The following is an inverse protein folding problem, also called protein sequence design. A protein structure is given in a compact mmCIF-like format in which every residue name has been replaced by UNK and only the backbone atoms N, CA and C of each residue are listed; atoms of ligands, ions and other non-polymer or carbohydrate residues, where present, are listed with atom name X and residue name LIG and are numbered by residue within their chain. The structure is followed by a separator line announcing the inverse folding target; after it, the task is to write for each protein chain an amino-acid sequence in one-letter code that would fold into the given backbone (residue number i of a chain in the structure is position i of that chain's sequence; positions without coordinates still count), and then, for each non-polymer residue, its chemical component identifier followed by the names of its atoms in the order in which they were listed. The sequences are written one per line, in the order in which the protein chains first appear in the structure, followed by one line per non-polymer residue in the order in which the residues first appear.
data_IF_992753935966
#
_entry.id   IF_992753935966
#
_cell.length_a   1.000
_cell.length_b   1.000
_cell.length_c   1.000
_cell.angle_alpha   90.00
_cell.angle_beta   90.00
_cell.angle_gamma   90.00
#
_symmetry.space_group_name_H-M   'P 1'
#
loop_
_entity.id
_entity.type
_entity.pdbx_description
1 polymer ?
#
# COMPACT_ATOMS: atom_id res chain seq x y z
N UNK A 1 -29.61 -4.49 -42.42
CA UNK A 1 -28.11 -4.98 -42.98
C UNK A 1 -27.31 -3.51 -42.25
N UNK A 2 -27.56 -2.45 -42.21
CA UNK A 2 -26.78 -1.37 -41.82
C UNK A 2 -26.48 -2.03 -40.39
N UNK A 3 -27.46 -2.26 -39.41
CA UNK A 3 -27.28 -1.89 -38.02
C UNK A 3 -26.26 -3.24 -37.20
N UNK A 4 -26.40 -4.07 -38.18
CA UNK A 4 -25.67 -5.47 -37.54
C UNK A 4 -23.79 -5.15 -38.00
N UNK A 5 -23.57 -4.17 -39.65
CA UNK A 5 -22.06 -4.26 -39.82
C UNK A 5 -21.67 -3.08 -38.87
N UNK A 6 -22.40 -2.46 -38.17
CA UNK A 6 -22.16 -1.20 -37.34
C UNK A 6 -21.60 -1.67 -35.92
N UNK A 7 -22.46 -2.66 -35.85
CA UNK A 7 -22.22 -3.38 -34.15
C UNK A 7 -20.93 -4.25 -34.65
N UNK A 8 -20.53 -5.04 -35.36
CA UNK A 8 -19.70 -5.69 -35.57
C UNK A 8 -18.24 -5.02 -35.87
N UNK A 9 -18.30 -3.75 -37.25
CA UNK A 9 -17.25 -2.72 -36.89
C UNK A 9 -16.79 -2.45 -35.07
N UNK A 10 -17.62 -1.91 -34.32
CA UNK A 10 -17.27 -1.12 -33.15
C UNK A 10 -16.89 -2.49 -32.46
N UNK A 11 -17.30 -3.56 -32.39
CA UNK A 11 -16.73 -4.69 -31.79
C UNK A 11 -15.83 -5.30 -32.62
N UNK A 12 -15.00 -4.92 -33.21
CA UNK A 12 -13.59 -5.22 -34.52
C UNK A 12 -12.48 -3.68 -34.15
N UNK A 13 -13.23 -2.80 -33.63
CA UNK A 13 -12.24 -2.00 -33.44
C UNK A 13 -11.66 -1.49 -31.76
N UNK A 14 -10.44 -1.04 -32.04
CA UNK A 14 -9.63 -0.64 -30.35
C UNK A 14 -10.52 -0.24 -29.48
N UNK A 15 -11.78 0.55 -29.60
CA UNK A 15 -12.28 1.23 -28.52
C UNK A 15 -13.32 0.32 -27.92
N UNK A 16 -13.65 -0.75 -29.27
CA UNK A 16 -14.92 -1.84 -28.24
C UNK A 16 -14.13 -2.52 -27.69
N UNK A 17 -13.13 -2.73 -28.64
CA UNK A 17 -12.55 -4.59 -27.95
C UNK A 17 -12.04 -3.74 -26.11
N UNK A 18 -11.61 -2.51 -25.90
CA UNK A 18 -11.25 -1.96 -24.46
C UNK A 18 -12.64 -2.03 -24.11
N UNK A 19 -13.73 -1.36 -24.53
CA UNK A 19 -14.90 -1.56 -23.71
C UNK A 19 -15.21 -2.77 -23.07
N UNK A 20 -14.73 -3.91 -24.17
CA UNK A 20 -15.60 -5.46 -23.67
C UNK A 20 -14.33 -5.89 -22.33
N UNK A 21 -12.97 -5.56 -22.68
CA UNK A 21 -12.34 -6.14 -21.44
C UNK A 21 -12.57 -5.09 -20.28
N UNK A 22 -12.89 -3.86 -20.35
CA UNK A 22 -13.21 -3.43 -18.99
C UNK A 22 -14.83 -3.68 -18.47
N UNK A 23 -15.87 -4.49 -19.23
CA UNK A 23 -16.63 -5.54 -18.84
C UNK A 23 -16.73 -6.61 -18.51
N UNK A 24 -15.04 -7.63 -18.67
CA UNK A 24 -14.44 -8.51 -18.44
C UNK A 24 -13.95 -8.83 -16.77
N UNK A 25 -13.28 -7.73 -16.77
CA UNK A 25 -12.27 -7.05 -15.85
C UNK A 25 -13.56 -6.84 -14.58
N UNK A 26 -14.19 -5.89 -14.22
CA UNK A 26 -15.21 -5.89 -13.57
C UNK A 26 -16.08 -7.09 -13.16
N UNK A 27 -16.12 -7.87 -14.17
CA UNK A 27 -16.80 -9.20 -13.88
C UNK A 27 -16.04 -10.50 -13.07
N UNK A 28 -14.65 -10.06 -12.99
CA UNK A 28 -13.24 -10.65 -12.51
C UNK A 28 -12.58 -11.60 -13.21
N UNK A 29 -12.93 -11.90 -14.92
CA UNK A 29 -12.51 -12.26 -15.28
C UNK A 29 -11.03 -11.52 -16.43
N UNK A 30 -10.08 -11.75 -15.47
CA UNK A 30 -9.15 -10.75 -15.54
C UNK A 30 -8.47 -11.65 -17.27
N UNK A 31 -8.06 -12.88 -16.71
CA UNK A 31 -7.95 -13.75 -18.36
C UNK A 31 -8.42 -12.92 -19.36
N UNK A 32 -9.32 -13.05 -19.47
CA UNK A 32 -10.30 -12.31 -21.11
C UNK A 32 -10.16 -11.08 -21.28
N UNK A 33 -10.10 -10.33 -19.99
CA UNK A 33 -10.20 -9.02 -20.15
C UNK A 33 -8.36 -8.28 -20.72
N UNK A 34 -7.13 -9.39 -19.81
CA UNK A 34 -5.85 -9.29 -20.52
C UNK A 34 -6.06 -9.66 -21.91
N UNK A 35 -6.58 -10.36 -22.27
CA UNK A 35 -6.33 -10.74 -23.70
C UNK A 35 -7.26 -9.46 -24.76
N UNK A 36 -8.07 -9.34 -24.00
CA UNK A 36 -9.05 -8.30 -25.03
C UNK A 36 -8.18 -7.16 -24.80
N UNK A 37 -7.74 -6.24 -23.92
CA UNK A 37 -6.91 -5.48 -23.92
C UNK A 37 -5.82 -5.77 -25.30
N UNK A 38 -4.62 -6.75 -25.07
CA UNK A 38 -4.15 -6.88 -26.08
C UNK A 38 -4.28 -6.70 -27.49
N UNK A 39 -5.96 -7.38 -27.63
CA UNK A 39 -6.46 -7.06 -28.98
C UNK A 39 -6.22 -5.66 -29.29
N UNK A 40 -6.99 -4.84 -28.53
CA UNK A 40 -6.87 -3.11 -28.81
C UNK A 40 -5.69 -2.82 -28.95
N UNK A 41 -4.32 -3.00 -28.65
CA UNK A 41 -3.54 -2.69 -28.62
C UNK A 41 -2.57 -3.15 -29.85
N UNK A 42 -3.13 -4.05 -30.18
CA UNK A 42 -2.55 -4.43 -31.85
C UNK A 42 -3.15 -3.95 -32.61
N UNK A 43 -4.22 -3.14 -32.48
CA UNK A 43 -4.80 -2.07 -33.18
C UNK A 43 -4.40 -0.89 -33.22
N UNK A 44 -4.36 -0.06 -31.90
CA UNK A 44 -3.34 1.10 -31.72
C UNK A 44 -2.61 0.36 -30.76
N UNK A 45 -1.56 0.52 -30.69
CA UNK A 45 -0.37 0.52 -29.60
C UNK A 45 -0.03 1.26 -28.41
N UNK A 46 -0.48 2.61 -29.12
CA UNK A 46 -0.34 3.99 -28.09
C UNK A 46 -1.36 4.39 -27.84
N UNK A 47 -2.50 3.85 -27.26
CA UNK A 47 -3.97 3.24 -26.78
C UNK A 47 -4.13 3.35 -25.22
N UNK A 48 -3.08 4.40 -24.56
CA UNK A 48 -3.05 4.71 -23.46
C UNK A 48 -4.62 4.27 -22.63
N UNK A 49 -5.56 4.28 -22.85
CA UNK A 49 -6.28 4.03 -21.79
C UNK A 49 -6.10 2.18 -21.95
N UNK A 50 -5.86 1.36 -23.20
CA UNK A 50 -5.01 0.30 -22.86
C UNK A 50 -4.61 0.24 -22.52
N UNK A 51 -3.35 0.57 -22.16
CA UNK A 51 -2.11 -0.06 -22.03
C UNK A 51 -2.44 0.37 -20.50
N UNK A 52 -2.80 1.06 -19.27
CA UNK A 52 -3.35 1.41 -18.30
C UNK A 52 -4.09 -0.20 -17.71
N UNK A 53 -5.34 0.17 -17.95
CA UNK A 53 -6.48 -0.92 -18.23
C UNK A 53 -5.64 -2.49 -18.13
N UNK A 54 -4.75 -2.75 -19.15
CA UNK A 54 -3.65 -3.94 -19.30
C UNK A 54 -3.15 -4.10 -18.03
N UNK A 55 -2.45 -3.12 -17.56
CA UNK A 55 -1.44 -3.01 -16.81
C UNK A 55 -2.16 -3.41 -14.58
N UNK A 56 -3.36 -2.89 -15.00
CA UNK A 56 -4.59 -2.89 -14.08
C UNK A 56 -5.03 -4.47 -14.36
N UNK A 57 -5.46 -4.81 -15.18
CA UNK A 57 -5.73 -6.29 -15.22
C UNK A 57 -4.99 -7.39 -14.80
N UNK A 58 -3.44 -6.92 -15.07
CA UNK A 58 -2.18 -8.40 -15.27
C UNK A 58 -2.16 -7.65 -13.89
N UNK A 59 -2.09 -6.83 -12.66
CA UNK A 59 -2.31 -6.25 -11.52
C UNK A 59 -3.10 -7.32 -10.74
N UNK A 60 -4.33 -7.70 -11.41
CA UNK A 60 -5.13 -7.96 -10.29
C UNK A 60 -5.59 -9.65 -11.04
N UNK A 61 -4.94 -10.04 -12.57
CA UNK A 61 -4.71 -11.39 -12.46
C UNK A 61 -3.43 -12.30 -11.52
N UNK A 62 -2.49 -10.81 -10.74
CA UNK A 62 -1.66 -11.79 -10.24
C UNK A 62 -0.37 -11.55 -10.95
N UNK A 63 0.07 -10.97 -12.08
CA UNK A 63 0.97 -10.93 -13.05
C UNK A 63 1.80 -9.51 -12.51
N UNK A 64 2.40 -9.43 -11.43
CA UNK A 64 2.73 -7.98 -11.26
C UNK A 64 3.73 -7.93 -12.13
N UNK A 65 5.07 -8.86 -12.38
CA UNK A 65 5.99 -8.24 -13.04
C UNK A 65 5.80 -8.23 -14.47
N UNK A 66 4.65 -8.79 -15.13
CA UNK A 66 4.43 -8.00 -16.28
C UNK A 66 3.68 -6.78 -16.59
N UNK A 67 2.99 -6.32 -15.60
CA UNK A 67 2.04 -5.11 -14.90
C UNK A 67 3.36 -4.28 -14.66
N UNK A 68 4.26 -4.52 -14.32
CA UNK A 68 5.44 -3.73 -13.60
C UNK A 68 6.28 -3.20 -15.25
N UNK A 69 6.48 -3.86 -15.87
CA UNK A 69 7.54 -4.00 -16.71
C UNK A 69 6.83 -3.02 -18.50
N UNK A 70 5.39 -3.45 -18.50
CA UNK A 70 4.87 -2.18 -18.95
C UNK A 70 4.51 -1.18 -18.30
N UNK A 71 4.43 -0.88 -17.05
CA UNK A 71 4.15 0.46 -16.89
C UNK A 71 6.05 1.23 -16.63
N UNK A 72 6.61 0.46 -16.51
CA UNK A 72 7.89 1.34 -16.86
C UNK A 72 8.58 1.34 -17.92
N UNK A 73 7.99 0.73 -18.64
CA UNK A 73 8.11 1.37 -20.72
C UNK A 73 6.73 2.54 -20.64
N UNK A 74 6.07 2.73 -20.21
CA UNK A 74 5.46 3.86 -19.87
C UNK A 74 5.99 5.30 -19.78
N UNK A 75 6.93 4.96 -18.55
CA UNK A 75 7.60 6.12 -17.79
C UNK A 75 8.98 6.22 -17.77
N UNK A 76 9.39 5.62 -18.90
CA UNK A 76 10.41 5.81 -19.71
C UNK A 76 10.01 6.88 -21.24
N UNK A 77 9.12 6.67 -21.55
CA UNK A 77 8.56 8.19 -22.26
C UNK A 77 7.78 8.86 -21.61
N UNK A 78 7.20 9.05 -20.32
CA UNK A 78 6.66 9.64 -19.90
C UNK A 78 7.23 10.00 -18.25
N UNK A 79 8.08 9.95 -17.93
CA UNK A 79 8.66 9.98 -16.53
C UNK A 79 7.92 10.57 -15.06
N UNK A 80 7.36 11.49 -15.27
CA UNK A 80 6.61 12.05 -14.10
C UNK A 80 5.23 11.91 -14.69
N UNK A 81 4.33 11.15 -15.69
CA UNK A 81 2.77 10.50 -15.48
C UNK A 81 2.50 10.41 -14.02
N UNK A 82 1.45 11.21 -13.50
CA UNK A 82 0.92 10.35 -13.02
C UNK A 82 -0.20 9.64 -12.46
N UNK A 83 -0.49 8.89 -13.46
CA UNK A 83 -1.58 8.00 -14.00
C UNK A 83 -0.55 6.80 -13.91
N UNK A 84 0.27 7.03 -14.33
CA UNK A 84 1.33 5.56 -14.64
C UNK A 84 1.88 4.84 -13.32
N UNK A 85 2.69 6.46 -12.47
CA UNK A 85 2.90 6.51 -11.30
C UNK A 85 1.81 5.88 -10.36
N UNK A 86 0.99 6.12 -10.13
CA UNK A 86 -0.24 5.52 -9.49
C UNK A 86 -0.19 4.01 -9.29
N UNK A 87 -0.94 3.54 -11.12
CA UNK A 87 -0.38 2.33 -11.11
C UNK A 87 0.66 1.36 -10.63
N UNK A 88 1.76 2.08 -11.30
CA UNK A 88 3.33 1.26 -10.58
C UNK A 88 3.34 1.36 -8.86
N UNK A 89 2.62 2.36 -8.21
CA UNK A 89 2.77 2.47 -6.69
C UNK A 89 1.75 1.12 -6.20
N UNK A 90 0.59 0.76 -7.01
CA UNK A 90 -0.16 -0.48 -6.72
C UNK A 90 0.29 -1.96 -6.84
N UNK A 91 1.37 -1.22 -7.94
CA UNK A 91 2.17 -2.88 -8.41
C UNK A 91 3.03 -3.35 -7.30
N UNK A 92 4.23 -2.08 -7.36
CA UNK A 92 5.40 -2.18 -6.46
C UNK A 92 4.53 -2.71 -4.53
N UNK A 93 2.99 -2.09 -4.17
CA UNK A 93 2.51 -2.94 -3.10
C UNK A 93 2.48 -4.13 -2.78
N UNK A 94 1.81 -4.79 -4.68
CA UNK A 94 1.32 -6.35 -4.50
C UNK A 94 2.98 -6.70 -4.46
N UNK A 95 3.61 -6.28 -5.18
CA UNK A 95 5.03 -6.98 -4.98
C UNK A 95 5.60 -6.96 -3.75
N UNK A 96 5.05 -6.76 -2.80
CA UNK A 96 6.22 -6.33 -1.85
C UNK A 96 7.89 -5.74 -1.70
N UNK A 97 7.50 -4.87 -2.61
CA UNK A 97 8.97 -3.66 -3.00
C UNK A 97 9.20 -2.46 -2.37
N UNK A 98 9.14 -2.58 -1.08
CA UNK A 98 8.98 -0.73 -0.04
C UNK A 98 10.11 -0.10 -0.79
N UNK A 99 11.34 -0.12 -1.31
CA UNK A 99 12.32 0.33 -1.91
C UNK A 99 12.05 0.81 -3.33
N UNK A 100 10.97 0.16 -3.86
CA UNK A 100 10.66 1.05 -5.05
C UNK A 100 9.39 1.87 -4.69
N UNK A 101 8.14 1.35 -4.00
CA UNK A 101 6.87 1.74 -3.47
C UNK A 101 7.44 3.31 -2.85
N UNK A 102 8.36 3.24 -1.89
CA UNK A 102 8.31 4.87 -1.50
C UNK A 102 9.05 5.99 -2.61
N UNK A 103 9.95 5.24 -3.69
CA UNK A 103 10.36 6.02 -4.48
C UNK A 103 9.29 6.69 -5.69
N UNK A 104 8.55 5.78 -5.92
CA UNK A 104 7.37 6.03 -7.02
C UNK A 104 6.15 6.98 -6.06
N UNK A 105 6.15 6.74 -4.69
CA UNK A 105 4.68 7.39 -4.53
C UNK A 105 5.50 8.88 -3.70
N UNK A 106 6.79 9.50 -3.43
CA UNK A 106 7.55 10.18 -3.44
C UNK A 106 8.10 11.17 -4.52
N UNK A 107 7.84 10.61 -5.75
CA UNK A 107 7.59 11.04 -6.77
C UNK A 107 6.12 11.68 -7.47
N UNK A 108 5.17 10.58 -6.80
CA UNK A 108 3.77 11.59 -7.00
C UNK A 108 3.83 12.42 -5.73
N UNK A 109 3.82 12.62 -4.65
CA UNK A 109 3.76 13.30 -3.34
C UNK A 109 4.56 14.67 -4.77
N UNK A 110 5.61 15.03 -4.94
CA UNK A 110 5.98 16.09 -5.57
C UNK A 110 5.43 16.71 -6.50
N UNK A 111 4.40 15.69 -7.38
CA UNK A 111 3.42 16.21 -8.19
C UNK A 111 2.10 16.63 -7.62
N UNK A 112 2.22 16.11 -6.65
CA UNK A 112 0.46 15.98 -5.82
C UNK A 112 0.62 16.36 -4.54
N UNK A 113 1.44 17.49 -3.79
CA UNK A 113 1.58 17.34 -2.19
C UNK A 113 0.88 17.82 -1.69
N UNK A 114 -0.52 17.40 -1.82
CA UNK A 114 -1.90 17.39 -0.88
C UNK A 114 -3.06 16.63 -1.44
N UNK A 115 -2.56 15.82 -2.23
CA UNK A 115 -3.27 14.26 -2.43
C UNK A 115 -3.67 13.28 -1.44
N UNK A 116 -4.47 13.13 -0.87
CA UNK A 116 -4.47 11.70 0.79
C UNK A 116 -4.34 10.61 0.07
N UNK A 117 -4.69 10.39 -1.31
CA UNK A 117 -4.62 9.17 -1.64
C UNK A 117 -2.93 8.84 -1.68
N UNK A 118 -1.60 9.53 -2.11
CA UNK A 118 -0.52 9.55 -2.02
C UNK A 118 0.26 10.00 -0.61
N UNK A 119 -0.38 9.87 0.34
CA UNK A 119 0.33 10.31 1.94
C UNK A 119 -0.33 8.82 2.14
N UNK A 120 -1.71 8.28 1.68
CA UNK A 120 -1.90 7.06 2.34
C UNK A 120 -0.88 5.79 1.51
N UNK A 121 -0.68 5.97 0.21
CA UNK A 121 0.23 5.15 0.02
C UNK A 121 1.63 4.75 -0.05
N UNK A 122 1.66 6.19 0.73
CA UNK A 122 3.27 5.98 1.38
C UNK A 122 3.40 5.57 2.65
N UNK A 123 2.11 5.48 3.57
CA UNK A 123 1.78 5.47 4.74
C UNK A 123 2.00 3.56 4.44
N UNK A 124 1.37 3.40 3.63
CA UNK A 124 1.40 1.63 3.29
C UNK A 124 2.75 1.46 2.99
N UNK A 125 3.46 2.16 1.90
CA UNK A 125 5.07 1.57 2.04
C UNK A 125 5.73 1.65 2.94
N UNK A 126 5.38 2.98 4.24
CA UNK A 126 6.48 2.72 5.02
C UNK A 126 6.31 1.49 6.35
N UNK A 127 4.45 1.24 6.24
CA UNK A 127 4.37 -0.39 7.14
C UNK A 127 4.90 -1.59 6.24
N UNK A 128 5.17 -1.66 5.03
CA UNK A 128 5.37 -2.63 4.38
C UNK A 128 7.01 -2.55 4.49
N UNK A 129 7.81 -1.74 5.13
CA UNK A 129 9.44 -1.74 5.49
C UNK A 129 9.69 -1.50 6.82
N UNK A 130 8.39 -1.92 7.72
CA UNK A 130 8.61 -2.00 9.03
C UNK A 130 8.39 -0.83 9.70
N UNK A 131 8.11 0.40 9.27
CA UNK A 131 9.07 1.73 9.67
C UNK A 131 6.82 2.16 10.17
N UNK A 132 6.62 1.45 11.00
CA UNK A 132 5.50 1.75 11.60
C UNK A 132 4.53 3.36 11.82
N UNK A 133 5.97 3.73 12.94
CA UNK A 133 5.41 5.08 13.41
C UNK A 133 5.11 5.88 12.10
N UNK A 134 5.99 5.88 11.18
CA UNK A 134 6.18 6.90 10.04
C UNK A 134 5.13 6.83 9.22
N UNK A 135 4.90 5.24 8.91
CA UNK A 135 3.31 5.24 8.23
C UNK A 135 1.97 5.49 9.09
N UNK A 136 2.04 5.85 9.97
CA UNK A 136 1.27 6.35 11.33
C UNK A 136 1.39 7.96 10.96
N UNK A 137 1.84 8.52 10.80
CA UNK A 137 2.30 9.84 10.49
C UNK A 137 1.46 10.14 9.35
N UNK A 138 1.85 9.60 8.07
CA UNK A 138 1.27 9.67 6.70
C UNK A 138 -0.25 9.17 6.62
N UNK A 139 -0.45 8.21 7.16
CA UNK A 139 -2.03 8.18 7.18
C UNK A 139 -2.62 9.33 8.19
N UNK A 140 -1.97 9.66 8.88
CA UNK A 140 -3.10 10.94 9.84
C UNK A 140 -2.78 12.43 9.09
N UNK A 141 -2.07 12.43 7.95
CA UNK A 141 -1.86 13.46 6.74
C UNK A 141 -3.02 13.28 6.20
N UNK A 142 -2.60 11.61 5.52
CA UNK A 142 -4.45 11.32 4.71
C UNK A 142 -5.44 11.60 5.47
N UNK A 143 -5.85 11.37 6.54
CA UNK A 143 -7.08 11.66 7.13
C UNK A 143 -7.50 13.33 7.62
N UNK A 144 -6.46 14.13 7.57
CA UNK A 144 -6.67 15.28 7.15
C UNK A 144 -7.25 16.06 6.63
N UNK A 145 -6.77 15.35 5.09
CA UNK A 145 -6.95 16.04 3.97
C UNK A 145 -7.97 15.24 3.70
N UNK A 146 -8.70 13.66 3.88
CA UNK A 146 -9.77 13.22 3.44
C UNK A 146 -10.41 12.69 4.13
N UNK A 147 -11.12 13.33 5.51
CA UNK A 147 -11.66 12.71 6.78
C UNK A 147 -12.58 11.58 6.71
N UNK A 148 -13.43 11.66 6.03
CA UNK A 148 -14.34 10.59 4.94
C UNK A 148 -13.82 9.23 4.32
N UNK A 149 -12.63 9.52 4.15
CA UNK A 149 -11.83 8.45 3.63
C UNK A 149 -11.83 6.93 4.69
N UNK A 150 -12.66 5.93 4.41
CA UNK A 150 -12.67 4.62 5.21
C UNK A 150 -11.52 4.08 5.28
N UNK A 151 -10.61 3.75 3.91
CA UNK A 151 -9.65 2.72 3.77
C UNK A 151 -8.71 3.35 4.43
N UNK A 152 -7.73 4.91 4.38
CA UNK A 152 -7.27 5.39 5.05
C UNK A 152 -7.45 4.87 6.57
N UNK A 153 -8.51 5.51 6.85
CA UNK A 153 -8.43 5.14 8.17
C UNK A 153 -8.45 3.63 8.65
N UNK A 154 -8.77 2.76 8.18
CA UNK A 154 -8.56 0.90 8.45
C UNK A 154 -7.05 1.08 8.40
N UNK A 155 -5.98 1.51 7.20
CA UNK A 155 -5.00 1.20 7.09
C UNK A 155 -4.28 1.70 8.32
N UNK A 156 -4.49 3.03 9.17
CA UNK A 156 -3.78 3.63 9.59
C UNK A 156 -3.98 2.70 11.11
N UNK A 157 -5.52 2.00 11.28
CA UNK A 157 -5.69 0.88 12.15
C UNK A 157 -5.27 -0.17 12.43
N UNK A 158 -4.63 -0.62 11.58
CA UNK A 158 -3.62 -1.91 10.83
C UNK A 158 -2.45 -1.56 11.35
N UNK A 159 -2.20 -0.13 11.05
CA UNK A 159 -0.71 0.38 11.46
C UNK A 159 -0.44 -0.15 13.22
N UNK A 160 -1.35 0.83 13.39
CA UNK A 160 -1.66 0.81 14.88
C UNK A 160 -1.02 -0.73 15.34
N UNK A 161 -2.06 -1.58 15.00
CA UNK A 161 -1.74 -2.64 15.66
C UNK A 161 -0.44 -3.74 15.26
N UNK A 162 0.06 -3.50 14.03
CA UNK A 162 1.62 -3.87 13.75
C UNK A 162 2.39 -2.93 14.23
N UNK A 163 2.64 -1.71 14.76
CA UNK A 163 3.02 -1.05 15.89
C UNK A 163 3.27 -1.63 17.35
N UNK A 164 2.22 -2.29 17.64
CA UNK A 164 1.75 -2.88 19.04
C UNK A 164 0.86 -2.27 19.96
N UNK A 165 0.21 -1.09 19.03
CA UNK A 165 -0.73 -0.67 19.76
C UNK A 165 -2.32 -1.05 19.40
N UNK A 166 -2.66 -2.40 19.88
CA UNK A 166 -3.47 -3.10 19.11
C UNK A 166 -4.74 -3.02 20.23
N UNK A 167 -4.88 -2.39 21.71
CA UNK A 167 -5.77 -1.58 22.48
C UNK A 167 -6.22 -0.32 21.27
N UNK A 168 -5.26 0.41 20.70
CA UNK A 168 -6.04 1.65 19.93
C UNK A 168 -6.77 0.81 18.69
N UNK A 169 -5.42 -0.14 18.08
CA UNK A 169 -5.85 -0.36 16.31
C UNK A 169 -7.61 -1.04 16.73
N UNK A 170 -7.65 -1.83 17.59
CA UNK A 170 -9.05 -2.44 17.81
C UNK A 170 -10.20 -1.14 18.01
N UNK A 171 -10.10 -0.19 18.65
CA UNK A 171 -10.71 0.85 19.12
C UNK A 171 -11.37 1.12 17.54
N UNK A 172 -10.33 1.68 16.92
CA UNK A 172 -10.86 2.10 15.42
C UNK A 172 -11.45 0.84 14.97
N UNK A 173 -11.11 -0.03 14.70
CA UNK A 173 -10.62 -0.92 13.38
C UNK A 173 -12.73 -1.54 13.70
N UNK A 174 -12.55 -2.00 15.21
CA UNK A 174 -14.05 -2.28 15.48
C UNK A 174 -15.69 -1.06 14.95
N UNK A 175 -15.26 -0.51 15.66
CA UNK A 175 -16.00 0.71 15.17
C UNK A 175 -16.37 0.97 13.42
N UNK A 176 -15.12 0.84 12.72
CA UNK A 176 -15.27 0.79 11.30
C UNK A 176 -16.16 -0.92 10.53
N UNK A 177 -15.95 -1.82 11.34
CA UNK A 177 -15.95 -3.06 11.00
C UNK A 177 -17.95 -2.98 11.29
N UNK A 178 -18.59 -2.30 12.36
CA UNK A 178 -19.95 -1.88 12.72
C UNK A 178 -20.69 -1.44 11.78
N UNK A 179 -20.29 -0.83 10.75
CA UNK A 179 -20.56 0.13 9.94
C UNK A 179 -21.46 -0.51 8.71
N UNK A 180 -22.35 0.38 7.58
CA UNK A 180 -23.05 -0.29 6.76
C UNK A 180 -22.45 -0.67 5.55
N UNK A 181 -21.36 0.19 5.55
CA UNK A 181 -20.50 0.47 4.35
C UNK A 181 -19.20 -0.46 4.25
N UNK A 182 -19.13 -1.23 5.45
CA UNK A 182 -17.85 -2.08 5.65
C UNK A 182 -17.63 -2.82 4.79
N UNK A 183 -16.06 -3.41 4.23
CA UNK A 183 -15.55 -3.89 3.44
C UNK A 183 -15.15 -5.06 4.26
N UNK A 184 -14.91 -6.58 3.30
CA UNK A 184 -14.40 -7.13 3.69
C UNK A 184 -12.66 -7.09 4.38
N UNK A 185 -12.39 -6.24 3.72
CA UNK A 185 -10.74 -6.18 4.03
C UNK A 185 -10.84 -5.17 5.18
N UNK A 186 -11.63 -4.70 5.35
CA UNK A 186 -11.55 -3.95 6.97
C UNK A 186 -11.91 -4.72 7.82
N UNK A 187 -12.79 -5.83 7.87
CA UNK A 187 -13.33 -6.27 8.79
C UNK A 187 -11.64 -7.77 9.19
N UNK A 188 -11.37 -7.77 8.18
CA UNK A 188 -9.97 -8.62 8.16
C UNK A 188 -8.82 -8.10 8.98
N UNK A 189 -9.25 -6.33 8.80
CA UNK A 189 -7.57 -5.45 9.63
C UNK A 189 -8.31 -5.74 11.69
N UNK A 190 -9.20 -5.71 11.31
CA UNK A 190 -9.46 -5.84 12.86
C UNK A 190 -9.54 -7.22 12.99
N UNK A 191 -9.80 -8.05 12.49
CA UNK A 191 -9.28 -9.67 12.84
C UNK A 191 -7.48 -9.73 13.37
N UNK A 192 -6.74 -8.95 12.25
CA UNK A 192 -5.22 -8.86 12.55
C UNK A 192 -5.18 -8.49 13.55
N UNK A 193 -6.08 -7.16 13.88
CA UNK A 193 -5.43 -6.56 15.69
C UNK A 193 -5.99 -7.76 16.14
N UNK A 194 -6.95 -8.28 16.64
CA UNK A 194 -7.30 -9.45 17.42
C UNK A 194 -6.61 -10.31 17.95
N UNK A 195 -5.58 -10.65 16.46
CA UNK A 195 -4.58 -11.55 16.46
C UNK A 195 -3.21 -11.36 17.02
N UNK A 196 -3.00 -10.03 16.57
CA UNK A 196 -1.93 -9.14 17.46
C UNK A 196 -2.00 -8.72 18.85
N UNK A 197 -2.98 -9.34 19.17
CA UNK A 197 -3.44 -9.08 20.63
C UNK A 197 -3.87 -10.14 21.40
N UNK A 198 -3.19 -11.46 21.01
CA UNK A 198 -3.69 -12.41 21.81
C UNK A 198 -5.15 -12.83 21.35
N UNK A 199 -5.87 -12.32 20.96
CA UNK A 199 -7.37 -12.68 21.20
C UNK A 199 -7.51 -13.55 19.82
N UNK A 200 -6.78 -14.94 19.60
CA UNK A 200 -6.97 -15.37 18.23
C UNK A 200 -8.41 -16.01 17.92
N UNK A 201 -9.29 -16.35 19.06
CA UNK A 201 -10.97 -16.56 18.62
C UNK A 201 -11.52 -15.25 18.49
N UNK A 202 -11.29 -14.25 18.65
CA UNK A 202 -12.23 -13.17 18.24
C UNK A 202 -11.66 -13.08 16.63
N UNK A 203 -10.53 -13.00 16.47
CA UNK A 203 -9.72 -13.23 14.79
C UNK A 203 -10.50 -14.32 13.76
N UNK A 204 -10.32 -15.62 14.31
CA UNK A 204 -11.09 -16.70 14.06
C UNK A 204 -12.78 -16.28 13.58
N UNK A 205 -13.36 -16.22 14.62
CA UNK A 205 -15.14 -15.32 14.31
C UNK A 205 -14.74 -14.43 13.26
N UNK A 206 -14.18 -13.29 12.96
CA UNK A 206 -14.46 -12.29 12.05
C UNK A 206 -13.88 -12.66 10.95
N UNK A 207 -12.79 -13.51 10.72
CA UNK A 207 -12.39 -14.02 9.47
C UNK A 207 -13.40 -14.90 8.80
N UNK A 208 -13.85 -16.23 9.66
CA UNK A 208 -14.81 -16.97 9.34
C UNK A 208 -16.07 -16.35 8.44
N UNK A 209 -16.12 -15.20 8.65
CA UNK A 209 -17.47 -14.54 8.14
C UNK A 209 -16.80 -14.00 6.32
N UNK A 210 -15.75 -14.16 6.10
CA UNK A 210 -15.87 -13.65 4.82
C UNK A 210 -15.09 -14.20 4.34
N UNK A 211 -14.23 -15.59 4.54
CA UNK A 211 -13.29 -16.56 4.27
C UNK A 211 -13.96 -18.06 3.84
N UNK A 212 -13.15 -18.56 2.74
CA UNK A 212 -13.54 -20.22 2.92
C UNK A 212 -12.81 -20.75 4.40
N UNK A 213 -12.73 -22.45 4.34
CA UNK A 213 -12.29 -22.61 5.32
C UNK A 213 -10.58 -22.91 5.22
N UNK A 214 -10.50 -23.29 4.04
CA UNK A 214 -8.54 -23.06 3.84
C UNK A 214 -8.38 -21.81 4.09
N UNK A 215 -8.36 -20.69 3.68
CA UNK A 215 -7.72 -19.73 3.73
C UNK A 215 -8.25 -18.98 5.40
N UNK A 216 -9.41 -19.49 5.62
CA UNK A 216 -9.18 -19.55 7.36
C UNK A 216 -8.54 -19.64 7.85
N UNK A 217 -7.69 -20.88 7.77
CA UNK A 217 -7.08 -21.57 8.54
C UNK A 217 -5.23 -21.32 8.55
N UNK A 218 -5.13 -20.80 7.04
CA UNK A 218 -4.34 -20.15 6.86
C UNK A 218 -3.65 -19.14 7.70
N UNK A 219 -4.98 -17.87 7.29
CA UNK A 219 -4.85 -16.67 7.96
C UNK A 219 -4.55 -17.04 9.76
N UNK A 220 -5.01 -17.71 10.31
CA UNK A 220 -4.72 -18.13 11.92
C UNK A 220 -3.81 -18.74 11.85
N UNK A 221 -3.55 -19.24 11.38
CA UNK A 221 -1.63 -20.15 11.68
C UNK A 221 -0.58 -19.20 11.44
N UNK A 222 -0.87 -18.20 10.24
CA UNK A 222 -0.11 -16.91 10.47
C UNK A 222 0.21 -16.19 11.72
N UNK A 223 -1.52 -15.82 12.08
CA UNK A 223 -1.18 -15.18 13.49
C UNK A 223 -0.99 -15.35 14.69
N UNK A 224 -0.92 -16.92 14.17
CA UNK A 224 -0.21 -17.80 15.91
C UNK A 224 1.44 -17.77 15.46
N UNK A 225 1.80 -17.70 14.56
CA UNK A 225 3.38 -17.68 14.17
C UNK A 225 3.70 -16.10 14.31
N UNK A 226 3.15 -14.68 14.57
CA UNK A 226 3.33 -13.90 14.52
C UNK A 226 3.66 -13.40 16.34
N UNK A 227 2.86 -14.14 16.91
CA UNK A 227 2.73 -14.13 18.42
C UNK A 227 3.60 -15.23 19.37
N UNK A 228 4.03 -16.10 18.55
CA UNK A 228 4.80 -16.54 19.52
C UNK A 228 6.99 -16.06 19.54
N UNK A 229 6.77 -14.77 18.35
CA UNK A 229 8.10 -14.80 18.66
C UNK A 229 8.19 -12.87 18.99
N UNK A 230 8.63 -13.18 20.35
CA UNK A 230 8.74 -11.73 20.78
C UNK A 230 10.33 -11.86 20.98
N UNK A 231 11.22 -13.15 21.53
CA UNK A 231 12.81 -13.66 21.31
C UNK A 231 13.32 -14.90 21.41
N UNK A 232 13.17 -15.02 19.91
CA UNK A 232 14.38 -16.09 19.02
C UNK A 232 14.96 -14.92 17.98
N UNK A 233 16.35 -14.36 18.69
CA UNK A 233 17.36 -14.68 16.97
C UNK A 233 17.19 -16.35 16.78
N UNK A 234 17.80 -16.53 15.40
CA UNK A 234 18.24 -17.49 14.55
C UNK A 234 16.66 -18.72 14.38
N UNK A 235 15.85 -18.47 13.37
CA UNK A 235 16.16 -19.30 11.83
C UNK A 235 15.75 -18.57 10.85
N UNK A 236 16.12 -17.75 10.29
CA UNK A 236 16.78 -17.02 8.67
C UNK A 236 16.67 -18.16 7.54
N UNK A 237 15.38 -19.08 7.79
CA UNK A 237 15.97 -19.98 6.36
C UNK A 237 14.41 -20.82 6.01
N UNK A 238 13.66 -20.48 6.19
CA UNK A 238 12.78 -21.31 5.05
C UNK A 238 11.00 -20.58 4.19
N UNK A 239 11.78 -20.36 3.16
CA UNK A 239 10.85 -19.53 2.15
C UNK A 239 9.87 -21.07 1.50
N UNK A 240 9.04 -20.65 2.26
CA UNK A 240 7.98 -20.86 1.91
C UNK A 240 7.38 -20.53 1.29
N UNK A 241 7.08 -20.63 -0.44
CA UNK A 241 5.81 -19.50 -1.15
C UNK A 241 4.22 -20.42 0.16
N UNK A 242 3.99 -19.04 0.75
CA UNK A 242 2.82 -19.08 1.17
C UNK A 242 1.97 -18.24 0.42
N UNK A 243 0.83 -19.06 0.22
CA UNK A 243 -0.45 -18.42 -0.79
C UNK A 243 -0.62 -17.20 -0.82
N UNK A 244 -0.37 -16.56 -2.36
CA UNK A 244 -0.95 -14.57 -2.46
C UNK A 244 -2.42 -14.79 -2.50
N UNK A 245 -2.80 -13.62 -1.73
CA UNK A 245 -3.92 -13.59 -1.33
C UNK A 245 -5.17 -13.30 -2.57
N UNK A 246 -5.87 -14.00 -2.14
CA UNK A 246 -7.04 -13.48 -3.39
C UNK A 246 -7.92 -12.49 -2.99
N UNK A 247 -7.15 -11.14 -3.78
CA UNK A 247 -7.71 -10.21 -3.98
C UNK A 247 -8.78 -9.15 -3.03
N UNK A 248 -7.45 -8.04 -2.18
CA UNK A 248 -7.56 -7.35 -1.54
C UNK A 248 -6.98 -5.37 -2.24
N UNK A 249 -7.29 -5.81 -3.68
CA UNK A 249 -7.42 -4.66 -4.37
C UNK A 249 -8.84 -4.35 -4.84
N UNK A 250 -9.22 -3.70 -4.07
CA UNK A 250 -11.10 -3.20 -3.88
C UNK A 250 -10.84 -2.51 -5.32
N UNK A 251 -11.32 -3.28 -6.50
CA UNK A 251 -12.19 -2.64 -7.87
C UNK A 251 -12.47 -1.08 -7.98
N UNK A 252 -11.87 -0.41 -7.97
CA UNK A 252 -12.08 1.20 -8.09
C UNK A 252 -12.15 1.98 -6.87
N UNK A 253 -11.01 1.88 -6.47
CA UNK A 253 -10.20 2.80 -5.51
C UNK A 253 -8.87 3.26 -5.83
N UNK A 254 -8.95 4.59 -6.07
CA UNK A 254 -7.14 5.21 -5.95
C UNK A 254 -6.42 5.27 -4.99
N UNK A 255 -7.40 5.10 -3.38
CA UNK A 255 -6.58 4.16 -2.95
C UNK A 255 -6.00 3.10 -2.26
N UNK A 256 -4.85 3.06 -2.04
CA UNK A 256 -4.44 1.46 -1.99
C UNK A 256 -4.74 1.05 -0.62
N UNK A 257 -5.21 -0.01 -0.53
CA UNK A 257 -5.47 -0.70 0.95
C UNK A 257 -3.82 -1.49 1.67
N UNK A 258 -3.67 -1.33 2.78
CA UNK A 258 -2.17 -2.03 3.03
C UNK A 258 -2.95 -3.81 2.82
N UNK A 259 -2.06 -4.52 2.22
CA UNK A 259 -2.48 -5.60 2.30
C UNK A 259 -2.19 -6.34 3.27
N UNK A 260 -3.90 -7.20 3.71
CA UNK A 260 -3.60 -8.18 5.13
C UNK A 260 -2.40 -8.95 5.10
N UNK A 261 -2.30 -9.68 3.47
CA UNK A 261 -1.66 -11.56 3.64
C UNK A 261 -0.17 -10.71 3.29
N UNK A 262 0.74 -10.09 3.07
CA UNK A 262 1.47 -9.13 2.56
C UNK A 262 2.30 -9.29 4.00
N UNK A 263 1.49 -8.78 4.86
CA UNK A 263 1.95 -8.67 6.14
C UNK A 263 2.33 -9.84 7.15
N UNK A 264 1.87 -11.20 6.47
CA UNK A 264 2.09 -12.57 7.10
C UNK A 264 3.81 -12.84 6.86
N UNK A 265 4.27 -12.29 5.50
CA UNK A 265 5.64 -12.85 5.13
C UNK A 265 6.32 -12.03 6.00
N UNK A 266 6.91 -10.99 6.35
CA UNK A 266 7.75 -9.80 6.96
C UNK A 266 8.50 -9.98 8.13
N UNK A 267 7.46 -10.96 9.46
CA UNK A 267 7.74 -10.90 10.82
C UNK A 267 9.09 -11.54 10.28
N UNK A 268 9.10 -12.70 9.78
CA UNK A 268 10.43 -13.67 9.35
C UNK A 268 11.62 -12.87 8.92
N UNK A 269 11.46 -11.65 8.50
CA UNK A 269 12.68 -11.04 7.25
C UNK A 269 13.16 -9.69 7.68
N UNK A 270 13.02 -8.55 8.32
CA UNK A 270 14.03 -7.55 8.28
C UNK A 270 13.96 -6.99 10.00
N UNK A 271 14.41 -6.88 10.88
CA UNK A 271 15.01 -5.52 11.25
C UNK A 271 15.94 -4.51 10.54
N UNK A 272 15.77 -3.16 10.82
CA UNK A 272 16.30 -2.24 10.20
C UNK A 272 17.80 -2.14 10.59
N UNK A 273 19.09 -2.61 9.98
CA UNK A 273 20.68 -2.39 10.34
C UNK A 273 20.53 -1.30 10.41
N UNK A 274 20.84 -0.36 11.18
CA UNK A 274 21.30 0.85 11.90
C UNK A 274 22.02 1.57 11.00
N UNK A 275 22.25 1.31 9.92
CA UNK A 275 23.28 1.97 8.63
C UNK A 275 22.18 2.23 8.15
N UNK A 276 22.68 3.60 6.68
CA UNK A 276 21.47 3.54 5.42
C UNK A 276 19.84 4.22 5.55
N UNK A 277 19.66 4.86 5.36
CA UNK A 277 19.59 6.15 4.45
C UNK A 277 19.69 7.70 4.47
N UNK A 278 20.59 8.75 5.13
CA UNK A 278 19.93 10.07 4.73
C UNK A 278 18.84 10.18 3.61
N UNK A 279 17.82 10.52 3.43
CA UNK A 279 17.22 11.11 2.40
C UNK A 279 17.26 12.66 2.26
N UNK A 280 17.72 13.38 1.15
CA UNK A 280 18.11 14.77 1.28
C UNK A 280 16.81 15.58 1.65
N UNK A 281 17.04 16.39 2.93
CA UNK A 281 16.84 17.95 2.62
C UNK A 281 15.47 18.47 3.15
N UNK A 282 14.65 18.14 3.94
CA UNK A 282 13.96 19.39 4.88
C UNK A 282 15.18 20.03 5.95
N UNK A 283 15.45 21.29 5.02
CA UNK A 283 15.94 22.11 5.90
C UNK A 283 14.84 22.97 6.72
N UNK A 284 15.04 21.92 8.41
CA UNK A 284 14.55 22.92 9.04
C UNK A 284 15.14 24.23 9.72
N UNK A 285 14.43 25.30 9.45
CA UNK A 285 14.98 26.47 9.77
C UNK A 285 15.17 26.42 11.41
N UNK A 286 16.14 26.71 12.20
CA UNK A 286 16.46 26.70 13.47
C UNK A 286 16.64 28.44 13.38
N UNK A 287 15.58 28.76 14.69
CA UNK A 287 15.43 29.85 15.03
C UNK A 287 16.84 30.15 16.31
N UNK A 288 17.64 31.54 15.96
CA UNK A 288 18.42 31.73 16.41
C UNK A 288 17.78 32.34 17.99
N UNK A 289 17.80 31.79 19.06
CA UNK A 289 17.21 32.33 20.59
C UNK A 289 19.10 33.35 20.46
N UNK A 290 19.12 34.36 21.03
CA UNK A 290 20.20 34.95 21.25
C UNK A 290 19.84 35.06 22.93
N UNK A 291 20.35 34.65 23.60
CA UNK A 291 20.84 34.41 24.85
C UNK A 291 21.71 36.19 25.15
N UNK A 292 21.33 37.08 26.19
CA UNK A 292 22.53 38.04 26.58
C UNK A 292 23.65 38.03 27.09
N UNK A 293 24.60 38.33 27.10
CA UNK A 293 25.85 38.90 27.48
C UNK A 293 25.39 39.34 28.60
N UNK A 294 26.12 39.03 29.69
CA UNK A 294 26.79 39.97 31.28
C UNK A 294 27.75 40.22 31.57
N UNK A 295 28.66 41.23 31.78
CA UNK A 295 29.99 41.50 31.82
C UNK A 295 31.08 40.88 32.83
N UNK A 296 31.97 40.82 32.75
CA UNK A 296 33.07 39.80 34.02
C UNK A 296 33.58 41.10 34.72
N UNK A 297 34.05 41.11 35.81
CA UNK A 297 34.53 42.05 36.68
C UNK A 297 35.91 41.62 36.19
N UNK A 298 36.87 42.69 36.18
CA UNK A 298 38.26 42.42 36.72
C UNK A 298 38.87 42.53 37.93
N UNK A 299 39.38 41.93 38.78
CA UNK A 299 40.09 42.18 39.68
C UNK A 299 41.05 41.14 39.77
N UNK A 300 42.63 41.81 39.71
CA UNK A 300 43.93 41.75 40.51
C UNK A 300 44.39 40.36 41.20
N UNK A 301 45.27 39.67 40.79
CA UNK A 301 46.45 39.99 41.55
C UNK A 301 47.74 39.18 40.65
N UNK A 302 48.70 40.04 40.48
CA UNK A 302 49.89 39.32 40.08
C UNK A 302 50.94 40.86 41.38
N UNK A 303 51.83 39.65 42.20
CA UNK A 303 53.13 40.17 43.40
C UNK A 303 54.34 40.57 42.58
N UNK A 304 54.89 41.91 42.49
CA UNK A 304 56.48 41.62 42.66
C UNK A 304 57.33 40.61 42.76
N UNK A 305 58.16 41.38 41.71
CA UNK A 305 59.53 41.50 41.81
C UNK A 305 60.35 42.23 40.24
#
# INVERSE_FOLDING_TARGET
MSDQQTVEDELSSGDGMYRLAENMKRNGDYVTAIRLYNQALAIDPEYKKAQLALADALLLDGKFDESRTMLDKMLVKEPDNEEVLRELGKVTVAQNDPATCLKTYTALQKNKPQDANVFNGLGVCYDLSGQHDVAQEKYQKAMTLAPDNLNVRSNYGLSLALGGKTKEAIDILSKLAHRSDTTPNMRHNLAVAYGLAGEGEKAKRIFSRDLAANDLDQNIDILKSLQVSPSSQDDAASHKEIARPSSALTQNSDTVALPTSSIVVDKLGAQPSSDQQKLPGEKKKAEKQEKPVSPEKNDQKNTSL
#
